data_IF_417472358193
#
_entry.id   IF_417472358193
#
_cell.length_a   1.000
_cell.length_b   1.000
_cell.length_c   1.000
_cell.angle_alpha   90.00
_cell.angle_beta   90.00
_cell.angle_gamma   90.00
#
_symmetry.space_group_name_H-M   'P 1'
#
loop_
_entity.id
_entity.type
_entity.pdbx_description
1 polymer ?
#
# COMPACT_ATOMS: atom_id res chain seq x y z
N UNK A 1 -4.68 -30.90 -38.38
CA UNK A 1 -4.85 -31.02 -36.86
C UNK A 1 -3.33 -30.51 -36.29
N UNK A 2 -2.05 -30.72 -36.83
CA UNK A 2 -0.86 -30.49 -36.30
C UNK A 2 -0.78 -28.95 -36.46
N UNK A 3 -1.37 -28.20 -37.60
CA UNK A 3 -1.06 -26.89 -37.50
C UNK A 3 -2.30 -25.96 -36.09
N UNK A 4 -3.45 -26.67 -36.38
CA UNK A 4 -4.31 -26.17 -35.07
C UNK A 4 -3.49 -26.39 -34.12
N UNK A 5 -2.66 -27.12 -33.28
CA UNK A 5 -2.23 -27.75 -32.13
C UNK A 5 -1.07 -26.23 -31.90
N UNK A 6 -0.27 -25.88 -33.08
CA UNK A 6 0.97 -25.36 -33.04
C UNK A 6 -0.05 -23.53 -32.95
N UNK A 7 -0.54 -23.29 -33.21
CA UNK A 7 -1.61 -21.44 -32.72
C UNK A 7 -1.52 -22.02 -31.91
N UNK A 8 -2.86 -22.97 -30.88
CA UNK A 8 -2.80 -23.44 -29.66
C UNK A 8 -2.42 -23.12 -28.93
N UNK A 9 -0.80 -23.85 -28.75
CA UNK A 9 0.06 -23.90 -28.04
C UNK A 9 0.85 -22.44 -28.05
N UNK A 10 0.71 -21.74 -29.35
CA UNK A 10 1.14 -20.54 -29.68
C UNK A 10 0.12 -18.75 -28.96
N UNK A 11 -1.03 -19.54 -28.70
CA UNK A 11 -1.72 -18.64 -27.75
C UNK A 11 -1.87 -18.55 -26.09
N UNK A 12 -1.42 -20.35 -26.08
CA UNK A 12 -1.21 -20.11 -24.81
C UNK A 12 0.08 -20.06 -23.77
N UNK A 13 1.29 -19.87 -24.98
CA UNK A 13 2.30 -19.47 -24.70
C UNK A 13 2.58 -17.89 -24.00
N UNK A 14 1.71 -17.04 -25.07
CA UNK A 14 1.41 -15.48 -24.89
C UNK A 14 0.49 -15.48 -23.48
N UNK A 15 -0.05 -16.43 -23.34
CA UNK A 15 -0.96 -16.05 -22.21
C UNK A 15 -0.40 -16.61 -20.87
N UNK A 16 0.72 -17.50 -20.65
CA UNK A 16 1.15 -18.17 -19.53
C UNK A 16 2.32 -16.91 -19.15
N UNK A 17 2.76 -16.51 -19.23
CA UNK A 17 3.66 -14.84 -18.79
C UNK A 17 2.99 -13.88 -18.30
N UNK A 18 2.14 -14.56 -16.93
CA UNK A 18 1.24 -13.63 -15.91
C UNK A 18 2.67 -13.57 -14.98
N UNK A 19 3.22 -12.32 -15.03
CA UNK A 19 4.07 -11.75 -13.41
C UNK A 19 3.39 -11.66 -12.36
N UNK A 20 3.82 -12.58 -11.67
CA UNK A 20 3.72 -12.47 -10.04
C UNK A 20 3.32 -11.17 -9.81
N UNK A 21 2.96 -10.97 -8.61
CA UNK A 21 2.24 -10.00 -8.25
C UNK A 21 3.89 -9.05 -7.41
N UNK A 22 4.65 -9.75 -6.68
CA UNK A 22 5.87 -9.80 -6.47
C UNK A 22 6.92 -8.97 -7.63
N UNK A 23 7.06 -9.80 -9.10
CA UNK A 23 7.78 -9.60 -10.10
C UNK A 23 7.13 -7.73 -10.50
N UNK A 24 5.77 -7.87 -10.11
CA UNK A 24 5.19 -6.48 -11.06
C UNK A 24 5.57 -5.14 -10.16
N UNK A 25 5.32 -5.90 -8.83
CA UNK A 25 5.93 -4.77 -7.54
C UNK A 25 7.52 -4.32 -8.21
N UNK A 26 8.31 -5.36 -8.14
CA UNK A 26 10.32 -5.22 -8.15
C UNK A 26 10.51 -4.58 -9.50
N UNK A 27 9.97 -4.59 -10.98
CA UNK A 27 9.70 -3.72 -12.12
C UNK A 27 9.35 -2.33 -11.86
N UNK A 28 8.10 -2.30 -11.40
CA UNK A 28 7.54 -1.46 -11.92
C UNK A 28 7.29 0.10 -10.53
N UNK A 29 7.62 -0.28 -9.39
CA UNK A 29 7.52 0.55 -8.08
C UNK A 29 8.52 1.79 -8.08
N UNK A 30 9.58 1.06 -8.51
CA UNK A 30 10.97 2.23 -8.46
C UNK A 30 10.49 3.21 -9.10
N UNK A 31 10.50 3.01 -10.53
CA UNK A 31 10.06 4.19 -11.68
C UNK A 31 8.79 5.09 -11.35
N UNK A 32 7.59 3.79 -10.33
CA UNK A 32 6.10 5.15 -10.47
C UNK A 32 7.14 5.76 -8.89
N UNK A 33 7.70 5.29 -8.23
CA UNK A 33 7.99 6.44 -6.50
C UNK A 33 9.03 7.44 -7.33
N UNK A 34 9.47 7.26 -8.15
CA UNK A 34 10.74 8.70 -8.59
C UNK A 34 9.44 9.39 -9.44
N UNK A 35 8.28 9.09 -10.16
CA UNK A 35 8.04 10.10 -10.95
C UNK A 35 6.19 10.16 -10.13
N UNK A 36 5.50 9.97 -9.11
CA UNK A 36 4.89 9.73 -8.67
C UNK A 36 3.76 11.11 -8.23
N UNK A 37 2.94 11.25 -8.75
CA UNK A 37 2.08 12.79 -8.74
C UNK A 37 1.52 12.58 -7.47
N UNK A 38 2.26 12.97 -6.45
CA UNK A 38 2.03 12.79 -4.80
C UNK A 38 1.29 14.06 -4.87
N UNK A 39 -0.24 13.62 -4.12
CA UNK A 39 -0.75 14.96 -3.35
C UNK A 39 -0.49 14.80 -1.99
N UNK A 40 -0.26 15.84 -1.66
CA UNK A 40 0.56 16.11 -0.18
C UNK A 40 -0.71 16.33 0.77
N UNK A 41 -0.65 15.64 1.90
CA UNK A 41 -1.93 15.16 2.79
C UNK A 41 -2.67 14.22 2.45
N UNK A 42 -2.83 13.58 1.22
CA UNK A 42 -3.20 12.39 0.77
C UNK A 42 -2.80 11.40 0.66
N UNK A 43 -2.30 10.79 1.40
CA UNK A 43 -1.40 9.73 1.42
C UNK A 43 -2.16 8.43 0.96
N UNK A 44 -3.54 8.04 1.43
CA UNK A 44 -4.56 7.38 1.29
C UNK A 44 -4.78 7.24 -0.43
N UNK A 45 -4.71 8.77 -1.01
CA UNK A 45 -5.07 8.46 -2.79
C UNK A 45 -3.75 8.17 -2.91
N UNK A 46 -2.66 8.41 -2.42
CA UNK A 46 -1.63 8.30 -3.23
C UNK A 46 -1.38 6.92 -3.49
N UNK A 47 -1.23 5.91 -2.78
CA UNK A 47 -1.53 4.81 -2.61
C UNK A 47 -2.71 4.07 -3.09
N UNK A 48 -3.95 4.69 -3.34
CA UNK A 48 -4.60 4.02 -3.98
C UNK A 48 -4.47 4.08 -5.41
N UNK A 49 -4.18 5.21 -6.02
CA UNK A 49 -3.09 5.29 -7.55
C UNK A 49 -2.03 4.55 -7.46
N UNK A 50 -1.59 4.08 -6.42
CA UNK A 50 -0.34 2.95 -7.03
C UNK A 50 -0.71 1.63 -7.00
N UNK A 51 -1.91 1.66 -6.28
CA UNK A 51 -2.51 -0.07 -6.47
C UNK A 51 -3.30 0.18 -8.13
N UNK A 52 -3.78 1.32 -8.02
CA UNK A 52 -4.31 1.49 -9.80
C UNK A 52 -3.35 0.92 -10.64
N UNK A 53 -2.04 1.86 -10.79
CA UNK A 53 -0.99 1.55 -11.01
C UNK A 53 -0.29 0.29 -11.53
N UNK A 54 -0.45 -0.46 -10.28
CA UNK A 54 0.05 -1.67 -10.41
C UNK A 54 -0.91 -2.80 -10.89
N UNK A 55 -1.96 -2.78 -10.72
CA UNK A 55 -3.20 -3.47 -11.46
C UNK A 55 -3.57 -3.71 -12.91
N UNK A 56 -2.85 -2.10 -13.40
CA UNK A 56 -2.85 -1.86 -14.44
C UNK A 56 -1.67 -2.76 -15.02
N UNK A 57 -0.67 -2.90 -14.28
CA UNK A 57 0.39 -3.77 -14.70
C UNK A 57 0.59 -5.15 -14.56
N UNK A 58 -0.77 -5.76 -14.17
CA UNK A 58 -0.87 -6.97 -13.92
C UNK A 58 -1.26 -7.87 -12.36
N UNK A 59 -0.44 -6.77 -11.52
CA UNK A 59 -0.48 -7.18 -10.08
C UNK A 59 -2.02 -7.49 -9.17
N UNK A 60 -2.08 -8.87 -8.95
CA UNK A 60 -3.21 -8.88 -8.07
C UNK A 60 -3.33 -8.15 -6.97
N UNK A 61 -4.05 -7.95 -6.44
CA UNK A 61 -4.19 -6.57 -5.47
C UNK A 61 -5.17 -7.28 -4.20
N UNK A 62 -5.34 -8.86 -4.51
CA UNK A 62 -5.54 -9.58 -3.31
C UNK A 62 -4.64 -10.20 -2.37
N UNK A 63 -3.17 -10.05 -3.01
CA UNK A 63 -1.85 -10.47 -3.01
C UNK A 63 -1.18 -9.09 -1.93
N UNK A 64 -1.43 -7.75 -1.96
CA UNK A 64 -1.05 -6.85 -1.27
C UNK A 64 -1.83 -6.12 -0.07
N UNK A 65 -1.58 -6.05 0.98
CA UNK A 65 -2.02 -5.88 2.22
C UNK A 65 -1.86 -3.89 1.67
N UNK A 66 -2.69 -3.18 2.50
CA UNK A 66 -2.70 -1.93 2.96
C UNK A 66 -2.84 -1.62 4.16
N UNK A 67 -1.59 -1.26 4.93
CA UNK A 67 -1.37 -0.78 6.29
C UNK A 67 -1.93 0.87 6.44
N UNK A 68 -2.74 0.98 7.67
CA UNK A 68 -3.35 2.19 8.12
C UNK A 68 -2.54 2.25 9.38
N UNK A 69 -1.60 2.89 9.06
CA UNK A 69 -0.94 3.15 10.53
C UNK A 69 -1.71 4.37 10.68
N UNK A 70 -2.00 4.36 12.43
CA UNK A 70 -3.24 4.87 13.30
C UNK A 70 -2.19 5.48 14.72
N UNK A 71 -2.07 6.47 14.97
CA UNK A 71 -1.97 6.97 16.34
C UNK A 71 -2.70 7.04 17.22
N UNK A 72 -2.34 6.08 18.29
CA UNK A 72 -2.71 7.02 19.90
C UNK A 72 -2.47 8.33 19.96
N UNK A 73 -4.04 8.94 20.06
CA UNK A 73 -4.35 10.40 20.29
C UNK A 73 -4.05 10.54 21.66
N UNK A 74 -3.74 10.00 22.74
CA UNK A 74 -3.04 10.32 24.04
C UNK A 74 -1.87 10.52 23.80
N UNK A 75 -0.90 10.16 23.10
CA UNK A 75 0.21 10.04 22.53
C UNK A 75 0.65 11.47 21.97
N UNK A 76 2.07 11.99 21.88
CA UNK A 76 2.54 12.87 21.34
C UNK A 76 2.69 13.15 19.85
N UNK A 77 2.59 13.50 18.71
CA UNK A 77 1.82 13.18 17.42
C UNK A 77 3.26 12.75 16.75
N UNK A 78 2.99 11.75 15.64
CA UNK A 78 3.86 10.91 14.99
C UNK A 78 4.78 12.13 14.18
N UNK A 79 6.39 12.36 14.13
CA UNK A 79 7.20 13.18 13.49
C UNK A 79 7.44 12.48 12.54
N UNK A 80 7.82 11.98 11.30
CA UNK A 80 7.97 11.09 10.32
C UNK A 80 9.64 11.87 10.09
N UNK A 81 10.68 11.22 10.50
CA UNK A 81 11.99 11.82 9.97
C UNK A 81 12.59 11.59 8.78
N UNK A 82 12.42 10.59 8.01
CA UNK A 82 12.38 10.31 6.45
C UNK A 82 11.42 10.21 5.73
N UNK A 83 10.34 11.41 5.61
CA UNK A 83 9.66 11.79 4.63
C UNK A 83 10.12 12.60 3.37
N UNK A 84 9.50 12.12 2.33
CA UNK A 84 9.63 13.38 1.15
C UNK A 84 8.87 14.37 0.89
N UNK A 85 7.10 14.33 1.48
CA UNK A 85 6.60 15.32 0.94
C UNK A 85 5.44 15.70 2.55
N UNK A 86 5.19 14.90 2.88
CA UNK A 86 4.35 14.83 4.37
C UNK A 86 5.48 14.60 5.42
N UNK A 87 5.35 15.69 6.28
CA UNK A 87 6.32 15.77 7.54
C UNK A 87 5.56 15.82 8.93
N UNK A 88 4.07 15.49 8.47
CA UNK A 88 3.38 14.72 9.99
C UNK A 88 1.95 14.83 9.62
N UNK A 89 1.46 13.39 10.38
CA UNK A 89 0.13 12.93 10.00
C UNK A 89 -0.35 11.87 11.35
N UNK A 90 -1.52 12.32 11.54
CA UNK A 90 -2.10 11.75 12.80
C UNK A 90 -2.63 10.10 12.19
N UNK A 91 -2.43 9.73 10.48
CA UNK A 91 -2.81 8.24 10.52
C UNK A 91 -1.93 8.53 9.20
N UNK A 92 -1.52 7.67 8.44
CA UNK A 92 -0.73 7.37 7.61
C UNK A 92 -1.03 6.01 6.36
N UNK A 93 -0.98 5.82 5.48
CA UNK A 93 -1.42 4.72 4.90
C UNK A 93 -0.29 3.81 3.65
N UNK A 94 -0.12 2.77 3.86
CA UNK A 94 1.41 2.68 3.65
C UNK A 94 0.73 0.82 2.15
N UNK A 95 1.73 0.31 1.62
CA UNK A 95 1.32 -1.04 1.23
C UNK A 95 2.17 -1.65 2.09
N UNK A 96 1.92 -3.55 1.62
CA UNK A 96 2.54 -4.28 2.33
C UNK A 96 2.55 -5.30 1.18
N UNK A 97 3.82 -5.97 0.98
CA UNK A 97 3.36 -7.14 0.12
C UNK A 97 5.11 -8.20 0.13
N UNK A 98 4.78 -9.53 0.89
CA UNK A 98 5.95 -9.94 1.20
C UNK A 98 7.01 -9.87 2.07
N UNK A 99 6.30 -9.06 3.27
CA UNK A 99 7.31 -8.03 3.75
C UNK A 99 8.06 -6.55 3.75
N UNK A 100 7.85 -6.70 2.41
CA UNK A 100 8.44 -4.81 1.98
C UNK A 100 6.97 -3.76 2.33
N UNK A 101 7.20 -3.01 3.08
CA UNK A 101 6.92 -1.98 2.61
C UNK A 101 6.85 -1.41 1.81
N UNK A 102 5.93 -0.27 1.11
CA UNK A 102 5.94 0.51 -0.38
C UNK A 102 5.39 1.65 -0.26
N UNK A 103 5.81 2.87 0.23
CA UNK A 103 5.71 3.95 0.83
C UNK A 103 6.21 5.09 0.48
N UNK A 104 5.05 5.73 -0.60
CA UNK A 104 5.58 6.66 -1.73
C UNK A 104 5.78 8.10 -1.20
N UNK A 105 5.78 8.13 0.46
CA UNK A 105 6.03 9.37 1.67
C UNK A 105 7.52 9.20 2.00
N UNK A 106 8.12 7.51 2.08
CA UNK A 106 9.51 7.27 2.94
C UNK A 106 10.34 7.49 1.37
N UNK A 107 11.17 8.59 2.32
CA UNK A 107 12.70 8.92 1.71
C UNK A 107 13.65 7.77 1.11
N UNK A 108 14.19 7.85 0.43
CA UNK A 108 15.32 6.72 -0.36
C UNK A 108 15.01 5.25 -0.19
N UNK A 109 13.49 4.98 -0.89
CA UNK A 109 12.83 3.62 -0.69
C UNK A 109 12.25 3.28 -2.33
N UNK A 110 12.90 3.68 -2.83
CA UNK A 110 12.45 3.30 -4.71
C UNK A 110 12.23 1.87 -4.35
N UNK A 111 13.01 0.98 -3.95
CA UNK A 111 12.75 -0.34 -3.62
C UNK A 111 11.79 -0.73 -2.39
N UNK A 112 11.25 -0.09 -2.19
CA UNK A 112 10.31 -0.47 -0.63
C UNK A 112 11.47 -1.16 0.90
N UNK A 113 11.16 -0.57 1.60
CA UNK A 113 11.78 -1.11 2.79
C UNK A 113 10.87 -1.94 3.58
N UNK A 114 11.85 -3.31 4.39
CA UNK A 114 11.41 -4.30 5.11
C UNK A 114 10.71 -3.72 6.10
N UNK A 115 9.42 -4.28 6.57
CA UNK A 115 8.64 -4.19 7.76
C UNK A 115 9.18 -4.30 8.80
N UNK A 116 10.28 -4.45 9.17
CA UNK A 116 11.07 -4.77 10.38
C UNK A 116 11.39 -3.54 10.66
N UNK A 117 12.58 -2.80 9.81
CA UNK A 117 12.84 -1.66 9.58
C UNK A 117 12.55 -0.44 9.32
N UNK A 118 10.96 -0.60 8.42
CA UNK A 118 10.33 0.63 8.12
C UNK A 118 9.44 1.37 9.49
N UNK A 119 9.10 1.14 10.46
CA UNK A 119 8.72 2.18 11.53
C UNK A 119 9.71 2.74 12.16
N UNK A 120 10.83 2.28 12.82
CA UNK A 120 12.42 2.70 13.02
C UNK A 120 12.90 3.83 11.97
N UNK A 121 12.54 3.94 10.34
CA UNK A 121 13.30 3.93 9.39
C UNK A 121 12.24 5.57 9.56
N UNK A 122 11.44 5.20 9.10
CA UNK A 122 10.17 6.58 9.09
C UNK A 122 9.57 7.40 9.77
N UNK A 123 9.80 6.86 11.67
CA UNK A 123 9.15 7.30 12.40
C UNK A 123 10.94 7.73 14.22
N UNK A 124 11.87 7.33 13.46
CA UNK A 124 12.81 7.65 14.33
C UNK A 124 12.94 6.87 14.87
N UNK A 125 13.34 7.53 16.47
CA UNK A 125 13.84 6.79 17.68
C UNK A 125 12.49 6.83 18.48
N UNK A 126 11.32 7.75 18.19
CA UNK A 126 9.99 8.06 18.47
C UNK A 126 8.61 6.77 18.49
N UNK A 127 9.65 5.57 17.93
CA UNK A 127 9.05 4.21 18.18
C UNK A 127 8.77 3.44 19.58
N UNK A 128 9.60 4.08 20.52
CA UNK A 128 9.52 3.65 21.86
C UNK A 128 8.03 4.56 22.61
N UNK A 129 7.75 5.57 22.02
CA UNK A 129 7.38 6.39 23.23
C UNK A 129 5.43 6.60 22.48
N UNK A 130 5.27 5.81 21.41
CA UNK A 130 4.06 5.77 20.40
C UNK A 130 3.94 4.79 20.48
N UNK A 131 2.35 4.29 20.96
CA UNK A 131 1.78 3.09 20.43
C UNK A 131 1.34 3.29 18.97
N UNK A 132 2.02 2.60 18.07
CA UNK A 132 1.74 2.35 16.64
C UNK A 132 0.89 1.77 16.69
N UNK A 133 -0.27 1.83 16.02
CA UNK A 133 -1.61 1.27 15.90
C UNK A 133 -1.96 1.18 14.52
N UNK A 134 -2.16 -0.45 14.24
CA UNK A 134 -2.63 -0.63 12.31
C UNK A 134 -3.83 -1.16 12.39
N UNK A 135 -4.21 -0.65 11.26
CA UNK A 135 -5.04 -1.78 10.63
C UNK A 135 -4.73 -2.31 9.37
N UNK A 136 -5.35 -3.19 8.97
CA UNK A 136 -5.07 -3.72 7.76
C UNK A 136 -6.32 -4.33 6.84
N UNK A 137 -5.88 -4.05 5.89
CA UNK A 137 -6.55 -4.50 4.79
C UNK A 137 -6.19 -4.94 3.21
N UNK A 138 -7.35 -5.96 2.63
CA UNK A 138 -7.08 -6.05 1.34
C UNK A 138 -6.61 -5.36 0.38
N UNK A 139 -5.79 -5.33 -0.84
CA UNK A 139 -5.53 -4.28 -1.56
C UNK A 139 -6.97 -3.57 -2.68
N UNK A 140 -7.30 -5.11 -2.72
CA UNK A 140 -8.83 -5.09 -3.87
C UNK A 140 -9.84 -4.33 -2.77
N UNK A 141 -10.07 -4.25 -1.55
CA UNK A 141 -11.05 -3.90 -0.84
C UNK A 141 -11.09 -1.95 -0.47
N UNK A 142 -9.68 -2.05 -0.56
CA UNK A 142 -9.01 -0.39 -0.30
C UNK A 142 -8.89 0.05 -1.91
N UNK A 143 -8.64 -0.44 -2.50
CA UNK A 143 -8.64 0.17 -3.95
C UNK A 143 -10.49 0.15 -4.40
N UNK A 144 -11.79 -0.53 -4.04
CA UNK A 144 -12.67 -0.72 -4.71
C UNK A 144 -13.23 0.50 -4.19
N UNK A 145 -12.89 1.03 -2.72
CA UNK A 145 -13.50 1.89 -2.45
C UNK A 145 -13.15 3.72 -3.32
N UNK A 146 -11.95 3.51 -3.71
CA UNK A 146 -11.54 4.75 -4.90
C UNK A 146 -11.94 4.44 -6.51
N UNK A 147 -12.02 3.20 -6.70
CA UNK A 147 -12.25 2.79 -7.97
C UNK A 147 -13.40 2.48 -8.25
N UNK A 148 -13.69 1.96 -9.31
CA UNK A 148 -14.44 1.10 -10.23
C UNK A 148 -13.20 -0.12 -10.73
N UNK A 149 -13.71 -1.84 -10.68
CA UNK A 149 -12.87 -3.01 -11.61
C UNK A 149 -12.25 -2.60 -12.17
N UNK A 150 -12.76 -1.45 -13.65
CA UNK A 150 -12.35 -0.85 -14.23
C UNK A 150 -11.37 -0.05 -14.87
N UNK A 151 -10.58 0.37 -13.26
CA UNK A 151 -9.78 1.52 -12.86
C UNK A 151 -10.29 3.07 -13.17
N UNK A 152 -11.94 3.21 -13.61
CA UNK A 152 -12.16 4.33 -13.40
C UNK A 152 -12.39 4.92 -12.09
N UNK A 153 -12.16 6.33 -11.93
CA UNK A 153 -12.33 7.28 -10.39
C UNK A 153 -13.49 6.82 -9.68
N UNK A 154 -13.98 6.28 -8.42
CA UNK A 154 -14.96 6.87 -7.77
C UNK A 154 -15.22 8.36 -7.35
N UNK A 155 -16.34 8.57 -6.97
CA UNK A 155 -16.56 10.12 -6.26
C UNK A 155 -16.11 9.73 -4.73
N UNK A 156 -15.13 10.36 -4.09
CA UNK A 156 -14.06 10.27 -3.13
C UNK A 156 -15.30 11.34 -2.05
N UNK A 157 -15.34 10.55 -0.94
CA UNK A 157 -16.25 11.50 0.72
C UNK A 157 -15.00 10.53 2.09
N UNK A 158 -14.56 12.05 2.22
CA UNK A 158 -13.37 12.03 3.31
C UNK A 158 -14.64 11.78 4.77
N UNK A 159 -15.67 11.47 4.89
CA UNK A 159 -16.32 11.30 5.80
C UNK A 159 -16.88 9.70 5.82
N UNK A 160 -17.10 9.02 4.64
CA UNK A 160 -17.16 7.61 4.43
C UNK A 160 -16.30 6.85 4.43
N UNK A 161 -14.88 7.48 4.18
CA UNK A 161 -13.28 7.05 4.42
C UNK A 161 -12.98 6.77 5.75
N UNK A 162 -13.20 8.00 6.89
CA UNK A 162 -12.76 8.10 8.52
C UNK A 162 -13.81 6.74 8.64
N UNK A 163 -15.02 6.84 8.36
CA UNK A 163 -15.97 5.65 9.18
C UNK A 163 -15.68 4.21 8.48
N UNK A 164 -15.26 4.08 7.75
CA UNK A 164 -14.69 2.76 6.25
C UNK A 164 -13.42 2.29 7.14
N UNK A 165 -12.17 2.93 7.26
CA UNK A 165 -10.94 2.55 7.13
C UNK A 165 -10.18 3.51 8.55
N UNK A 166 -10.93 4.47 9.61
CA UNK A 166 -10.44 5.25 10.80
C UNK A 166 -10.65 4.88 11.94
N UNK A 167 -12.43 4.70 11.56
CA UNK A 167 -13.05 5.08 12.89
C UNK A 167 -13.48 3.03 13.69
N UNK A 168 -13.86 3.53 14.90
CA UNK A 168 -14.29 2.41 15.92
C UNK A 168 -15.60 1.53 15.21
N UNK A 169 -15.90 1.85 14.12
CA UNK A 169 -16.98 1.33 13.01
C UNK A 169 -16.47 0.63 12.31
N UNK A 170 -15.01 0.66 11.46
CA UNK A 170 -14.17 0.50 10.55
C UNK A 170 -14.18 -1.51 11.15
N UNK A 171 -14.24 -1.82 9.51
CA UNK A 171 -14.08 -3.45 9.21
C UNK A 171 -13.07 -4.37 9.93
N UNK A 172 -11.61 -3.68 9.63
CA UNK A 172 -10.82 -4.31 10.23
C UNK A 172 -10.39 -3.22 11.58
N UNK A 173 -10.01 -4.32 12.98
CA UNK A 173 -9.80 -4.30 14.12
C UNK A 173 -8.48 -2.97 14.00
N UNK A 174 -7.96 -2.19 14.98
CA UNK A 174 -7.05 -1.75 15.41
C UNK A 174 -6.24 -2.62 16.26
N UNK A 175 -4.71 -2.83 16.50
CA UNK A 175 -3.99 -3.38 16.35
C UNK A 175 -2.97 -3.25 16.88
N UNK A 176 -2.00 -3.18 18.29
CA UNK A 176 -0.84 -2.33 18.25
C UNK A 176 0.32 -3.29 17.43
N UNK A 177 1.25 -2.76 16.71
CA UNK A 177 2.42 -3.04 16.06
C UNK A 177 3.12 -3.88 17.04
N UNK A 178 3.41 -3.49 18.06
CA UNK A 178 4.26 -4.40 19.28
C UNK A 178 3.01 -5.77 19.49
N UNK A 179 2.14 -5.82 19.17
CA UNK A 179 1.66 -6.95 19.31
C UNK A 179 2.29 -7.99 17.83
N UNK A 180 2.87 -7.42 16.37
CA UNK A 180 3.40 -7.96 15.12
C UNK A 180 4.67 -8.10 16.19
N UNK A 181 5.09 -8.42 17.47
CA UNK A 181 6.42 -9.16 17.80
C UNK A 181 6.85 -10.40 16.77
N UNK A 182 7.13 -11.03 16.07
CA UNK A 182 7.27 -11.39 14.64
C UNK A 182 7.83 -12.60 15.36
N UNK A 183 7.37 -13.79 15.26
CA UNK A 183 7.41 -15.85 15.47
C UNK A 183 8.88 -15.66 14.63
#
# INVERSE_FOLDING_TARGET
MKIIIFYLCFLFSFNSLSASTGEVLYFNYSEYYQDAPYEVNYCHKNHAKLLRYLKKKGADLAEIKVLIIQQDRTRTRLEPQNGRFDNSYAWHVVLLHDGIIYDLNAAYSDEGIELADYFSYTLGYDTLDSDILLRVYEGDFFFSYFYYPDGRERIYNPGDFVKKFLSTEALSPLIQASMLKWF
#
